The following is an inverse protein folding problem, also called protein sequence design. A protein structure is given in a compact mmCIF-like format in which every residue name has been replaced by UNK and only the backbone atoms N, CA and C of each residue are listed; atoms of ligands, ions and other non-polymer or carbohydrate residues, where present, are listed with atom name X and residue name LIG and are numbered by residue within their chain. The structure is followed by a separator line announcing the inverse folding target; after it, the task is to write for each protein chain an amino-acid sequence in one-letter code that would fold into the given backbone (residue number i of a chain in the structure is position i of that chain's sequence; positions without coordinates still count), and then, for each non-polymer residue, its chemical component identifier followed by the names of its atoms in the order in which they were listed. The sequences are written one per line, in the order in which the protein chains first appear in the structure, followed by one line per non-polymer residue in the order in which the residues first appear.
data_IF_062780620874
#
_entry.id   IF_062780620874
#
_cell.length_a   1.000
_cell.length_b   1.000
_cell.length_c   1.000
_cell.angle_alpha   90.00
_cell.angle_beta   90.00
_cell.angle_gamma   90.00
#
_symmetry.space_group_name_H-M   'P 1'
#
loop_
_entity.id
_entity.type
_entity.pdbx_description
1 polymer ?
#
# COMPACT_ATOMS: atom_id res chain seq x y z
N UNK A 1 12.94 -2.67 -16.09
CA UNK A 1 13.83 -2.42 -15.21
C UNK A 1 14.77 -3.39 -14.37
N UNK A 2 16.02 -3.37 -14.25
CA UNK A 2 16.61 -4.25 -13.53
C UNK A 2 16.39 -3.80 -12.25
N UNK A 3 16.00 -5.19 -11.57
CA UNK A 3 15.92 -4.94 -9.71
C UNK A 3 16.38 -4.35 -9.25
N UNK A 4 16.23 -3.34 -8.14
CA UNK A 4 17.25 -2.60 -7.57
C UNK A 4 17.02 -3.38 -6.04
N UNK A 5 17.71 -4.09 -5.39
CA UNK A 5 17.19 -4.99 -4.23
C UNK A 5 17.76 -3.80 -2.94
N UNK A 6 16.81 -2.90 -3.26
CA UNK A 6 17.04 -1.67 -2.12
C UNK A 6 15.68 -1.85 -1.16
N UNK A 7 15.20 -1.26 0.03
CA UNK A 7 14.40 -1.26 0.11
C UNK A 7 12.82 -0.15 0.09
N UNK A 8 13.45 0.46 -1.03
CA UNK A 8 12.75 1.28 -1.82
C UNK A 8 12.02 0.51 -2.82
N UNK A 9 12.50 -0.78 -3.37
CA UNK A 9 11.74 -1.89 -4.34
C UNK A 9 10.70 -2.72 -3.47
N UNK A 10 10.35 -3.08 -1.96
CA UNK A 10 9.69 -3.78 -1.40
C UNK A 10 8.36 -3.12 -1.68
N UNK A 11 7.90 -4.08 -1.98
CA UNK A 11 6.67 -3.95 -2.71
C UNK A 11 5.14 -4.82 -1.88
N UNK A 12 4.09 -4.40 -1.90
CA UNK A 12 2.73 -4.76 -0.52
C UNK A 12 3.47 -6.28 -0.89
N UNK A 13 3.33 -6.84 -1.79
CA UNK A 13 3.21 -8.64 -2.27
C UNK A 13 4.76 -9.10 -1.81
N UNK A 14 5.61 -8.50 -1.57
CA UNK A 14 6.57 -8.99 -1.05
C UNK A 14 6.54 -9.02 0.46
N UNK A 15 5.71 -7.93 0.91
CA UNK A 15 5.38 -7.75 2.31
C UNK A 15 4.20 -9.00 2.81
N UNK A 16 3.58 -9.46 2.10
CA UNK A 16 2.30 -10.65 2.02
C UNK A 16 3.03 -11.83 1.98
N UNK A 17 3.73 -11.85 1.03
CA UNK A 17 4.90 -13.33 0.61
C UNK A 17 5.90 -13.72 1.75
N UNK A 18 6.20 -12.67 2.67
CA UNK A 18 7.27 -12.80 3.68
C UNK A 18 6.17 -12.96 5.11
N UNK A 19 5.23 -12.34 5.31
CA UNK A 19 4.20 -12.28 6.36
C UNK A 19 3.58 -13.50 6.43
N UNK A 20 3.09 -14.32 5.18
CA UNK A 20 2.72 -15.60 5.26
C UNK A 20 3.74 -16.80 5.75
N UNK A 21 5.05 -16.37 5.64
CA UNK A 21 6.15 -17.41 5.50
C UNK A 21 6.76 -17.38 7.31
N UNK A 22 6.71 -15.92 7.82
CA UNK A 22 6.85 -16.08 9.21
C UNK A 22 5.28 -16.02 9.97
N UNK A 23 4.38 -16.27 9.62
CA UNK A 23 3.57 -16.33 10.87
C UNK A 23 2.39 -17.97 10.48
N UNK A 24 2.89 -18.20 8.99
CA UNK A 24 2.44 -19.57 9.03
C UNK A 24 0.87 -19.78 9.48
N UNK A 25 -0.02 -20.37 9.96
CA UNK A 25 -1.33 -20.73 10.16
C UNK A 25 -1.78 -19.15 11.53
N UNK A 26 -0.65 -18.75 11.56
CA UNK A 26 -1.33 -17.42 12.46
C UNK A 26 -1.63 -16.17 11.31
N UNK A 27 -1.24 -16.45 9.86
CA UNK A 27 -1.45 -15.19 8.37
C UNK A 27 -2.53 -15.18 8.30
N UNK A 28 -2.99 -13.90 8.48
CA UNK A 28 -4.84 -13.65 8.02
C UNK A 28 -5.16 -13.96 6.98
N UNK A 29 -6.13 -14.82 6.68
CA UNK A 29 -6.93 -15.42 5.88
C UNK A 29 -7.64 -14.29 4.65
N UNK A 30 -8.07 -13.29 5.38
CA UNK A 30 -8.58 -12.20 4.24
C UNK A 30 -7.33 -10.86 4.57
N UNK A 31 -7.17 -10.55 3.62
CA UNK A 31 -5.95 -9.50 3.65
C UNK A 31 -6.72 -8.64 2.22
N UNK A 32 -7.12 -7.60 2.76
CA UNK A 32 -7.72 -6.22 1.62
C UNK A 32 -5.87 -5.34 1.47
N UNK A 33 -5.98 -4.63 0.13
CA UNK A 33 -4.92 -3.93 -0.19
C UNK A 33 -5.40 -2.41 -0.81
N UNK A 34 -5.31 -1.97 -0.39
CA UNK A 34 -5.73 -0.61 -0.95
C UNK A 34 -4.69 0.23 -1.74
N UNK A 35 -4.25 0.47 -2.57
CA UNK A 35 -3.60 1.40 -3.93
C UNK A 35 -3.84 2.07 -4.44
N UNK A 36 -2.93 3.46 -4.22
CA UNK A 36 -2.88 4.83 -4.76
C UNK A 36 -1.87 5.09 -5.80
N UNK A 37 -2.07 5.03 -7.40
CA UNK A 37 -1.09 5.26 -8.11
C UNK A 37 -0.52 7.25 -8.32
N UNK A 38 0.84 7.05 -8.06
CA UNK A 38 1.34 8.72 -7.98
C UNK A 38 1.20 9.21 -9.51
N UNK A 39 1.03 10.40 -9.72
CA UNK A 39 0.62 11.36 -10.24
C UNK A 39 2.10 11.85 -10.98
N UNK A 40 3.08 12.10 -9.94
CA UNK A 40 4.57 12.54 -10.79
C UNK A 40 5.21 12.07 -9.20
N UNK A 41 6.69 11.72 -9.43
CA UNK A 41 7.81 11.27 -9.03
C UNK A 41 8.97 12.61 -8.97
N UNK A 42 8.79 13.54 -9.89
CA UNK A 42 9.54 14.19 -9.43
C UNK A 42 9.77 15.04 -8.23
N UNK A 43 11.27 16.04 -8.32
CA UNK A 43 11.99 16.45 -6.58
C UNK A 43 10.51 17.47 -6.32
N UNK A 44 9.86 16.90 -5.42
CA UNK A 44 9.28 17.80 -4.37
C UNK A 44 8.87 17.49 -2.93
N UNK A 45 7.92 18.04 -1.94
CA UNK A 45 7.81 17.76 -0.79
C UNK A 45 6.45 17.70 -0.69
N UNK A 46 5.35 17.55 -1.79
CA UNK A 46 4.27 17.62 -1.43
C UNK A 46 3.38 16.61 -1.97
N UNK A 47 2.56 15.95 -1.56
CA UNK A 47 1.15 15.13 -2.59
C UNK A 47 0.55 16.07 -3.69
N UNK A 48 0.76 15.45 -4.53
CA UNK A 48 -0.34 16.37 -5.79
C UNK A 48 -1.69 15.89 -5.64
N UNK A 49 -2.63 17.13 -6.05
CA UNK A 49 -3.93 17.21 -5.37
C UNK A 49 -4.50 16.27 -5.83
N UNK A 50 -4.29 15.34 -6.88
CA UNK A 50 -4.93 14.23 -7.12
C UNK A 50 -4.91 12.78 -6.10
N UNK A 51 -3.30 12.59 -6.05
CA UNK A 51 -3.17 12.12 -5.02
C UNK A 51 -3.45 12.10 -3.53
N UNK A 52 -3.66 13.41 -3.24
CA UNK A 52 -4.08 13.46 -1.76
C UNK A 52 -5.85 13.50 -1.62
N UNK A 53 -6.81 13.47 -3.11
CA UNK A 53 -8.34 13.25 -2.75
C UNK A 53 -7.99 11.99 -3.02
N UNK A 54 -7.36 10.89 -3.72
CA UNK A 54 -7.26 9.82 -3.87
C UNK A 54 -6.80 9.08 -2.21
N UNK A 55 -6.28 9.47 -1.45
CA UNK A 55 -5.90 9.19 -0.25
C UNK A 55 -7.17 9.61 0.80
N UNK A 56 -8.28 10.43 0.77
CA UNK A 56 -8.97 10.95 1.53
C UNK A 56 -10.32 9.86 1.01
N UNK A 57 -10.47 9.36 -0.16
CA UNK A 57 -11.44 8.35 -0.34
C UNK A 57 -11.34 7.74 -0.13
N UNK A 58 -9.82 6.70 -0.16
CA UNK A 58 -9.45 5.50 0.61
C UNK A 58 -9.64 5.23 2.15
N UNK A 59 -9.25 6.96 2.65
CA UNK A 59 -9.34 6.90 4.25
C UNK A 59 -11.27 6.59 4.57
N UNK A 60 -11.94 7.31 3.67
CA UNK A 60 -13.44 7.32 4.25
C UNK A 60 -13.34 5.92 4.14
N UNK A 61 -13.43 5.17 2.99
CA UNK A 61 -13.96 3.95 2.43
C UNK A 61 -13.28 2.82 3.72
N UNK A 62 -11.82 3.38 4.13
CA UNK A 62 -11.71 2.00 5.39
C UNK A 62 -12.40 2.15 6.61
N UNK A 63 -12.81 3.63 6.90
CA UNK A 63 -13.69 4.32 7.99
C UNK A 63 -15.08 4.04 7.63
N UNK A 64 -15.59 3.28 6.85
CA UNK A 64 -17.10 2.92 6.53
C UNK A 64 -16.87 1.22 7.14
N UNK A 65 -16.02 0.72 6.33
CA UNK A 65 -15.07 -1.06 6.49
C UNK A 65 -15.33 -0.84 8.02
N UNK A 66 -14.86 -0.65 8.81
CA UNK A 66 -14.66 -0.86 10.17
C UNK A 66 -15.81 -0.61 11.40
N UNK A 67 -16.76 0.12 10.94
CA UNK A 67 -18.10 0.42 11.68
C UNK A 67 -19.24 0.05 10.99
N UNK A 68 -19.49 -1.05 9.93
CA UNK A 68 -20.50 -1.87 10.13
C UNK A 68 -19.62 -3.18 10.29
#
# INVERSE_FOLDING_TARGET
PEPSYSLHDFRWDNALAVGRKIFREDFPEDVIVYLIEAENLDFGLELSSVVQRSAEKVFQELISTLID
#
